data_IF_864769638642
#
_entry.id   IF_864769638642
#
_cell.length_a   1.000
_cell.length_b   1.000
_cell.length_c   1.000
_cell.angle_alpha   90.00
_cell.angle_beta   90.00
_cell.angle_gamma   90.00
#
_symmetry.space_group_name_H-M   'P 1'
#
loop_
_entity.id
_entity.type
_entity.pdbx_description
1 polymer ?
#
# COMPACT_ATOMS: atom_id res chain seq x y z
N UNK A 1 -5.05 -6.33 3.97
CA UNK A 1 -3.69 -6.16 4.21
C UNK A 1 -2.49 -6.75 3.66
N UNK A 2 -2.61 -8.14 2.80
CA UNK A 2 -1.48 -8.25 1.90
C UNK A 2 -1.15 -7.16 0.89
N UNK A 3 -2.43 -6.83 0.24
CA UNK A 3 -2.01 -5.93 -1.56
C UNK A 3 -1.85 -4.85 -0.56
N UNK A 4 -2.14 -3.70 0.38
CA UNK A 4 -2.10 -2.59 1.14
C UNK A 4 -0.61 -2.43 1.38
N UNK A 5 -0.25 -3.64 2.44
CA UNK A 5 1.20 -3.81 3.03
C UNK A 5 2.00 -3.61 1.34
N UNK A 6 2.00 -4.60 0.57
CA UNK A 6 3.39 -4.49 -1.07
C UNK A 6 2.97 -2.93 -1.21
N UNK A 7 1.62 -2.05 -1.26
CA UNK A 7 2.23 -0.62 -2.20
C UNK A 7 2.43 -0.31 -1.09
N UNK A 8 2.09 -0.05 0.17
CA UNK A 8 2.70 0.59 1.29
C UNK A 8 4.30 0.76 1.45
N UNK A 9 4.52 -0.16 1.56
CA UNK A 9 6.31 -0.53 1.62
C UNK A 9 6.98 -0.33 0.20
N UNK A 10 6.17 -0.42 -1.08
CA UNK A 10 6.69 0.31 -1.97
C UNK A 10 6.82 1.75 -2.14
N UNK A 11 6.00 2.30 -1.48
CA UNK A 11 5.10 3.83 -1.07
C UNK A 11 6.12 4.53 -0.32
N UNK A 12 7.22 3.51 0.93
CA UNK A 12 8.02 3.68 1.63
C UNK A 12 9.34 4.38 1.31
N UNK A 13 9.53 3.26 0.09
CA UNK A 13 11.26 3.54 -0.49
C UNK A 13 11.11 4.38 -1.53
N UNK A 14 10.20 4.54 -2.22
CA UNK A 14 10.21 5.24 -3.43
C UNK A 14 10.06 7.33 -2.98
N UNK A 15 9.22 7.13 -1.89
CA UNK A 15 9.53 8.93 -1.58
C UNK A 15 11.24 9.29 -1.10
N UNK A 16 11.62 8.46 -1.00
CA UNK A 16 13.22 8.77 -0.48
C UNK A 16 14.13 9.01 -1.99
N UNK A 17 13.86 8.61 -3.01
CA UNK A 17 14.58 8.54 -4.04
C UNK A 17 14.01 9.77 -4.91
N UNK A 18 12.65 9.71 -5.10
CA UNK A 18 11.58 10.16 -6.41
C UNK A 18 10.72 10.91 -5.27
N UNK A 19 10.27 12.47 -5.62
CA UNK A 19 9.66 13.35 -5.17
C UNK A 19 8.47 13.68 -6.65
N UNK A 20 7.11 13.65 -6.36
CA UNK A 20 6.16 14.11 -7.50
C UNK A 20 6.70 15.74 -7.29
N UNK A 21 6.34 16.71 -8.43
CA UNK A 21 6.71 17.65 -8.37
C UNK A 21 5.62 18.74 -7.76
N UNK A 22 6.22 19.25 -6.52
CA UNK A 22 5.50 20.58 -5.96
C UNK A 22 6.02 20.24 -4.36
N UNK A 23 6.41 22.54 -4.19
CA UNK A 23 6.97 22.74 -2.80
C UNK A 23 6.74 21.52 -1.82
N UNK A 24 5.60 21.52 -1.56
CA UNK A 24 4.79 21.20 -0.56
C UNK A 24 5.56 19.31 -0.46
N UNK A 25 5.83 19.13 -1.47
CA UNK A 25 6.13 17.32 -1.67
C UNK A 25 7.91 17.33 -1.54
N UNK A 26 8.82 18.91 -1.96
CA UNK A 26 10.11 18.80 -2.06
C UNK A 26 10.54 18.01 -0.70
N UNK A 27 12.38 17.71 -0.92
CA UNK A 27 12.73 16.95 0.12
C UNK A 27 13.43 17.97 1.27
N UNK A 28 13.12 19.08 0.65
CA UNK A 28 12.90 20.75 2.25
C UNK A 28 11.61 20.51 2.60
N UNK A 29 10.50 20.30 2.48
CA UNK A 29 9.30 20.27 3.51
C UNK A 29 9.29 18.94 3.61
N UNK A 30 9.54 17.56 3.62
CA UNK A 30 9.79 16.45 3.93
C UNK A 30 10.95 15.71 3.85
N UNK A 31 11.83 16.07 4.53
CA UNK A 31 13.70 15.67 4.37
C UNK A 31 13.41 13.72 5.07
N UNK A 32 12.17 13.52 5.95
CA UNK A 32 12.11 11.84 6.42
C UNK A 32 11.02 11.22 5.77
N UNK A 33 10.87 10.73 5.28
CA UNK A 33 9.38 9.89 4.47
C UNK A 33 8.46 9.92 5.61
N UNK A 34 9.09 8.97 6.86
CA UNK A 34 8.22 8.65 8.16
C UNK A 34 7.44 10.09 8.75
N UNK A 35 7.88 11.39 8.27
CA UNK A 35 6.86 12.49 8.90
C UNK A 35 5.75 13.09 7.90
N UNK A 36 5.73 12.46 6.61
CA UNK A 36 5.12 12.97 5.75
C UNK A 36 3.45 12.57 6.03
N UNK A 37 3.17 11.25 6.83
CA UNK A 37 2.00 11.77 7.65
C UNK A 37 1.47 12.77 8.29
N UNK A 38 1.99 13.18 9.00
CA UNK A 38 2.23 14.45 9.98
C UNK A 38 2.01 15.44 9.35
N UNK A 39 2.93 16.20 8.64
CA UNK A 39 3.08 17.11 7.75
C UNK A 39 1.61 17.52 6.81
N UNK A 40 1.05 16.19 6.06
CA UNK A 40 0.06 16.51 4.59
C UNK A 40 -1.20 15.95 5.11
N UNK A 41 -1.34 16.02 6.88
CA UNK A 41 -2.34 15.92 7.77
C UNK A 41 -3.39 17.41 7.54
N UNK A 42 -4.59 17.29 7.19
CA UNK A 42 -5.26 18.67 7.13
C UNK A 42 -6.73 18.69 6.49
N UNK A 43 -7.68 19.10 7.05
CA UNK A 43 -9.23 19.45 6.45
C UNK A 43 -9.66 19.26 4.88
N UNK A 44 -8.28 19.78 4.46
CA UNK A 44 -7.97 20.08 3.20
C UNK A 44 -6.60 19.74 2.13
N UNK A 45 -6.20 18.98 3.10
CA UNK A 45 -4.89 18.25 3.00
C UNK A 45 -5.02 16.86 2.01
N UNK A 46 -4.04 16.48 1.42
CA UNK A 46 -3.82 15.04 1.02
C UNK A 46 -4.37 13.82 1.22
N UNK A 47 -4.00 13.98 2.75
CA UNK A 47 -4.40 12.82 3.53
C UNK A 47 -6.09 12.24 3.41
N UNK A 48 -6.75 13.92 3.73
CA UNK A 48 -8.19 13.73 3.60
C UNK A 48 -8.57 13.38 2.49
N UNK A 49 -7.77 13.86 1.18
CA UNK A 49 -8.67 13.66 -0.23
C UNK A 49 -8.50 11.84 -0.25
N UNK A 50 -6.96 11.12 0.11
CA UNK A 50 -7.00 9.73 -0.30
C UNK A 50 -7.94 8.96 0.47
N UNK A 51 -8.05 9.37 1.63
CA UNK A 51 -9.08 8.62 2.87
C UNK A 51 -10.16 8.63 2.24
N UNK A 52 -10.95 10.45 2.12
CA UNK A 52 -12.42 9.90 1.19
C UNK A 52 -12.24 9.19 0.26
N UNK A 53 -11.68 9.17 -0.86
CA UNK A 53 -11.44 8.11 -1.96
C UNK A 53 -11.34 6.71 -1.68
N UNK A 54 -10.73 6.26 -0.43
CA UNK A 54 -10.21 5.05 -0.41
C UNK A 54 -11.99 4.26 0.35
N UNK A 55 -12.58 5.99 1.41
CA UNK A 55 -13.60 5.06 1.96
C UNK A 55 -14.65 5.29 0.89
N UNK A 56 -15.19 5.98 -0.24
CA UNK A 56 -15.82 5.64 -1.25
C UNK A 56 -15.51 4.13 -2.26
N UNK A 57 -14.53 3.50 -2.27
CA UNK A 57 -14.23 2.58 -2.85
C UNK A 57 -14.92 1.30 -2.23
N UNK A 58 -14.44 1.72 -0.71
CA UNK A 58 -14.50 0.44 0.50
C UNK A 58 -16.37 0.49 0.43
N UNK A 59 -17.01 1.48 0.53
CA UNK A 59 -17.82 1.53 0.84
C UNK A 59 -19.09 0.59 -0.57
N UNK A 60 -18.37 1.25 -1.65
CA UNK A 60 -19.20 0.04 -2.77
C UNK A 60 -18.90 -0.99 -2.88
N UNK A 61 -17.52 -1.41 -2.67
CA UNK A 61 -16.69 -2.96 -2.54
C UNK A 61 -17.66 -3.84 -1.29
N UNK A 62 -18.29 -3.01 0.03
CA UNK A 62 -18.82 -3.70 0.66
C UNK A 62 -19.97 -4.28 0.92
N UNK A 63 -20.57 -4.55 -0.24
CA UNK A 63 -21.82 -5.38 -0.58
C UNK A 63 -21.44 -6.79 -1.10
N UNK A 64 -20.19 -6.71 -1.98
CA UNK A 64 -19.16 -7.93 -2.18
C UNK A 64 -18.48 -8.66 -1.02
N UNK A 65 -17.95 -7.94 0.06
CA UNK A 65 -17.66 -8.26 1.40
C UNK A 65 -18.68 -9.24 2.51
N UNK A 66 -19.93 -8.65 2.20
CA UNK A 66 -21.10 -9.11 3.05
C UNK A 66 -22.02 -10.18 2.17
N UNK A 67 -22.07 -10.17 0.65
CA UNK A 67 -23.23 -11.44 0.24
C UNK A 67 -21.78 -12.11 -0.37
N UNK A 68 -20.77 -12.33 -0.98
CA UNK A 68 -19.80 -13.00 -1.73
C UNK A 68 -18.53 -13.38 -0.89
N UNK A 69 -19.02 -13.61 0.19
CA UNK A 69 -17.73 -14.07 0.68
C UNK A 69 -17.43 -15.57 1.18
N UNK A 70 -17.02 -16.56 0.26
CA UNK A 70 -16.40 -17.73 0.14
C UNK A 70 -15.21 -17.90 0.53
N UNK A 71 -14.69 -18.85 0.83
CA UNK A 71 -13.02 -19.35 0.68
C UNK A 71 -12.27 -19.27 -0.37
N UNK A 72 -13.29 -19.77 -1.71
CA UNK A 72 -12.56 -19.96 -2.73
C UNK A 72 -12.78 -18.56 -3.90
N UNK A 73 -13.85 -17.04 -3.62
CA UNK A 73 -13.54 -16.14 -4.15
C UNK A 73 -13.11 -15.06 -3.50
N UNK A 74 -13.08 -14.87 -2.29
CA UNK A 74 -12.89 -14.15 -1.30
C UNK A 74 -11.51 -13.51 -1.84
N UNK A 75 -12.01 -11.80 -2.18
CA UNK A 75 -10.62 -11.20 -2.63
C UNK A 75 -10.69 -11.12 -3.92
N UNK A 76 -11.64 -11.77 -4.44
CA UNK A 76 -11.63 -11.91 -6.65
C UNK A 76 -12.51 -10.53 -6.97
N UNK A 77 -12.26 -9.42 -7.29
CA UNK A 77 -13.04 -7.92 -7.34
C UNK A 77 -12.82 -7.97 -9.17
N UNK A 78 -12.68 -8.84 -9.58
CA UNK A 78 -12.31 -8.87 -11.29
C UNK A 78 -11.66 -7.81 -11.82
N UNK A 79 -10.74 -7.58 -10.79
CA UNK A 79 -9.46 -6.85 -11.41
C UNK A 79 -8.39 -7.25 -12.26
N UNK A 80 -8.15 -6.71 -13.20
CA UNK A 80 -7.13 -7.47 -13.64
C UNK A 80 -6.68 -8.64 -14.77
N UNK A 81 -8.21 -8.94 -15.08
CA UNK A 81 -8.24 -9.86 -15.77
C UNK A 81 -7.67 -10.48 -16.98
N UNK A 82 -7.27 -9.12 -17.39
CA UNK A 82 -6.09 -9.10 -18.25
C UNK A 82 -4.86 -10.33 -18.80
N UNK A 83 -4.07 -9.45 -17.07
CA UNK A 83 -2.62 -10.15 -16.70
C UNK A 83 -2.45 -11.50 -16.14
N UNK A 84 -4.33 -12.18 -16.25
CA UNK A 84 -4.43 -13.54 -15.20
C UNK A 84 -4.20 -14.71 -16.48
N UNK A 85 -3.55 -15.73 -15.66
CA UNK A 85 -3.57 -16.96 -16.90
C UNK A 85 -4.63 -17.67 -17.14
N UNK A 86 -5.34 -18.17 -17.95
CA UNK A 86 -6.13 -19.05 -18.59
C UNK A 86 -6.11 -20.29 -17.45
N UNK A 87 -5.10 -20.55 -17.87
CA UNK A 87 -5.08 -21.93 -16.89
C UNK A 87 -4.72 -21.96 -15.44
N UNK A 88 -5.80 -23.06 -15.08
CA UNK A 88 -6.10 -23.34 -13.78
C UNK A 88 -5.03 -23.40 -13.04
N UNK A 89 -4.22 -24.08 -13.29
CA UNK A 89 -2.95 -24.25 -12.35
C UNK A 89 -2.05 -23.51 -12.24
N UNK A 90 -1.77 -22.16 -13.66
CA UNK A 90 -1.26 -20.90 -13.49
C UNK A 90 -2.02 -20.07 -12.51
N UNK A 91 -3.27 -19.97 -12.81
CA UNK A 91 -4.05 -19.20 -11.69
C UNK A 91 -3.94 -19.58 -10.09
N UNK A 92 -3.42 -20.65 -9.30
CA UNK A 92 -3.41 -20.96 -8.63
C UNK A 92 -1.99 -20.86 -7.94
N UNK A 93 -1.09 -20.86 -8.77
CA UNK A 93 0.35 -20.23 -8.90
C UNK A 93 0.42 -18.90 -8.70
N UNK A 94 -0.28 -18.49 -9.30
CA UNK A 94 -0.37 -16.39 -9.14
C UNK A 94 -1.53 -16.23 -7.77
N UNK A 95 -2.39 -17.05 -7.65
CA UNK A 95 -2.51 -16.61 -5.89
C UNK A 95 -1.46 -16.99 -5.19
N UNK A 96 -1.22 -17.72 -5.02
CA UNK A 96 0.27 -18.19 -4.18
C UNK A 96 1.06 -17.93 -4.35
N UNK A 97 1.59 -16.98 -5.09
CA UNK A 97 2.67 -15.93 -5.10
C UNK A 97 2.31 -14.66 -5.16
N UNK A 98 0.81 -13.83 -4.95
CA UNK A 98 0.34 -12.90 -4.31
C UNK A 98 0.26 -13.05 -3.14
N UNK A 99 -0.02 -14.38 -2.27
CA UNK A 99 -0.14 -14.65 -0.67
C UNK A 99 1.20 -14.81 0.11
N UNK A 100 2.18 -15.25 -0.42
CA UNK A 100 3.31 -14.96 -0.09
C UNK A 100 4.23 -13.85 -0.53
N UNK A 101 3.82 -13.17 -1.37
CA UNK A 101 5.11 -11.67 -1.48
C UNK A 101 3.83 -10.89 -0.29
N UNK A 102 2.68 -10.47 -0.24
CA UNK A 102 1.78 -10.02 0.60
C UNK A 102 1.91 -10.59 2.35
N UNK A 103 2.04 -11.90 2.37
CA UNK A 103 2.78 -11.96 3.57
C UNK A 103 4.57 -11.13 4.65
N UNK A 104 5.02 -11.60 3.43
CA UNK A 104 6.40 -11.07 3.10
C UNK A 104 6.34 -9.74 3.09
N UNK A 105 5.17 -8.90 2.51
CA UNK A 105 5.62 -7.10 2.49
C UNK A 105 4.95 -6.98 4.08
N UNK A 106 3.53 -7.85 4.37
CA UNK A 106 3.18 -7.11 5.94
C UNK A 106 4.54 -6.54 6.72
N UNK A 107 5.43 -8.43 6.90
CA UNK A 107 6.59 -8.02 7.82
C UNK A 107 7.55 -6.95 7.71
N UNK A 108 7.99 -6.94 6.33
CA UNK A 108 8.73 -5.77 5.62
C UNK A 108 8.11 -4.40 6.02
N UNK A 109 7.18 -4.18 5.96
CA UNK A 109 6.39 -2.78 6.19
C UNK A 109 6.70 -2.62 7.34
N UNK A 110 6.02 -3.45 8.42
CA UNK A 110 6.45 -3.41 10.11
C UNK A 110 7.66 -2.92 10.81
N UNK A 111 8.60 -3.89 10.00
CA UNK A 111 9.80 -3.42 10.28
C UNK A 111 10.63 -2.20 9.77
N UNK A 112 10.44 -1.60 9.05
CA UNK A 112 10.68 -0.46 8.00
C UNK A 112 10.13 0.47 8.83
N UNK A 113 8.89 0.81 9.30
CA UNK A 113 8.34 1.45 10.57
C UNK A 113 8.88 1.56 11.38
N UNK A 114 9.32 0.59 12.21
CA UNK A 114 9.82 0.76 13.42
C UNK A 114 10.84 1.02 13.88
N UNK A 115 11.84 0.99 12.62
CA UNK A 115 13.69 1.07 12.35
C UNK A 115 13.51 2.79 11.71
N UNK A 116 12.32 3.40 11.39
CA UNK A 116 12.61 4.53 10.57
C UNK A 116 12.12 5.47 11.72
N UNK A 117 11.62 4.98 12.82
CA UNK A 117 10.34 5.38 13.73
C UNK A 117 11.96 5.57 14.79
N UNK A 118 12.92 4.95 14.85
CA UNK A 118 14.17 4.84 15.47
C UNK A 118 15.32 5.78 15.46
N UNK A 119 15.63 5.42 14.01
CA UNK A 119 16.44 5.82 13.25
C UNK A 119 16.68 7.02 12.98
N UNK A 120 15.43 7.52 12.64
CA UNK A 120 15.17 8.64 11.78
C UNK A 120 16.12 9.17 10.38
N UNK A 121 16.38 8.10 9.52
CA UNK A 121 17.28 8.03 8.62
C UNK A 121 16.40 7.46 7.40
N UNK A 122 16.63 7.88 6.10
CA UNK A 122 15.73 7.85 4.74
C UNK A 122 16.72 6.12 4.67
N UNK A 123 16.13 5.72 3.28
CA UNK A 123 16.47 3.64 3.11
C UNK A 123 17.64 3.95 3.09
N UNK A 124 18.31 3.29 3.72
CA UNK A 124 17.85 2.11 4.50
C UNK A 124 17.68 2.01 5.86
N UNK A 125 17.31 2.81 6.13
CA UNK A 125 17.21 3.12 7.85
C UNK A 125 18.07 2.30 9.03
N UNK A 126 19.57 2.38 8.13
CA UNK A 126 20.50 2.04 8.79
C UNK A 126 21.06 3.24 9.77
N UNK A 127 22.20 2.99 10.43
CA UNK A 127 22.23 4.08 11.58
C UNK A 127 23.75 4.53 10.83
#
# INVERSE_FOLDING_TARGET
HGRIAMLAWLGLVVPDFIRIPGERYSFEAIPVSIDAHNKLNGAVGVNFQVLFWIAILEFCCAKKVFEWNSLECAGDYGFGLTFFPKDEEGQRKMRMAELKNGRLAMIAFGGAISQAALTRHPFPWLY
#
